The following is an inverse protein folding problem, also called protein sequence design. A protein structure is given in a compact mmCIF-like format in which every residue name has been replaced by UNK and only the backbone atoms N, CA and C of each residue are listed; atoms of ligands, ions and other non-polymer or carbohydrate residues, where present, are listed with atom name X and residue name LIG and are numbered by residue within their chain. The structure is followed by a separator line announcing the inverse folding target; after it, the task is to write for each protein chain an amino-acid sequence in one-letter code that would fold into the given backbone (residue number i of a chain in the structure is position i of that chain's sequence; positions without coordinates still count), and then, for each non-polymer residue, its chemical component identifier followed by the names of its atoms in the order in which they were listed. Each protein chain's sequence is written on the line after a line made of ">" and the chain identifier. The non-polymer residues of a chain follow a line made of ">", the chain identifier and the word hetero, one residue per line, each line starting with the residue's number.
data_IF_513692313818
#
_entry.id   IF_513692313818
#
_cell.length_a   1.000
_cell.length_b   1.000
_cell.length_c   1.000
_cell.angle_alpha   90.00
_cell.angle_beta   90.00
_cell.angle_gamma   90.00
#
_symmetry.space_group_name_H-M   'P 1'
#
loop_
_entity.id
_entity.type
_entity.pdbx_description
1 polymer ?
#
# COMPACT_ATOMS: atom_id res chain seq x y z
N UNK A 1 -6.72 -31.31 -4.41
CA UNK A 1 -5.16 -30.43 -4.66
C UNK A 1 -4.30 -31.61 -5.25
N UNK A 2 -4.75 -33.17 -4.57
CA UNK A 2 -3.87 -34.24 -5.17
C UNK A 2 -3.81 -34.60 -7.04
N UNK A 3 -4.88 -34.52 -7.33
CA UNK A 3 -5.36 -35.55 -9.13
C UNK A 3 -5.13 -34.70 -9.92
N UNK A 4 -4.62 -33.24 -10.24
CA UNK A 4 -4.15 -31.93 -11.34
C UNK A 4 -3.17 -31.99 -11.61
N UNK A 5 -2.22 -32.53 -10.37
CA UNK A 5 -0.78 -32.25 -10.49
C UNK A 5 0.19 -34.04 -11.02
N UNK A 6 -0.88 -35.09 -11.70
CA UNK A 6 -0.06 -36.69 -11.58
C UNK A 6 0.64 -36.56 -13.12
N UNK A 7 -0.03 -35.77 -14.33
CA UNK A 7 0.90 -36.04 -15.15
C UNK A 7 1.06 -34.80 -16.58
N UNK A 8 2.43 -34.42 -15.85
CA UNK A 8 3.18 -34.07 -16.85
C UNK A 8 5.02 -34.10 -16.05
N UNK A 9 5.96 -34.44 -17.11
CA UNK A 9 6.95 -34.00 -17.36
C UNK A 9 7.83 -33.28 -16.61
N UNK A 10 8.88 -33.47 -15.55
CA UNK A 10 9.48 -32.21 -14.88
C UNK A 10 9.57 -31.43 -14.90
N UNK A 11 10.48 -30.89 -16.61
CA UNK A 11 10.58 -29.75 -17.50
C UNK A 11 8.64 -28.95 -17.76
N UNK A 12 7.96 -29.79 -18.20
CA UNK A 12 6.69 -29.23 -18.69
C UNK A 12 6.03 -28.29 -17.42
N UNK A 13 5.75 -29.37 -16.20
CA UNK A 13 5.23 -28.82 -15.25
C UNK A 13 5.94 -27.37 -14.14
N UNK A 14 7.33 -27.67 -14.48
CA UNK A 14 7.86 -25.91 -13.98
C UNK A 14 7.11 -24.91 -14.70
N UNK A 15 6.77 -25.35 -15.88
CA UNK A 15 6.35 -23.78 -17.03
C UNK A 15 4.81 -23.74 -16.33
N UNK A 16 4.15 -24.70 -16.28
CA UNK A 16 2.52 -24.64 -16.21
C UNK A 16 2.35 -23.90 -14.86
N UNK A 17 3.30 -24.51 -13.34
CA UNK A 17 3.46 -23.40 -12.30
C UNK A 17 3.74 -22.38 -12.60
N UNK A 18 4.84 -22.15 -13.38
CA UNK A 18 5.24 -19.96 -13.73
C UNK A 18 3.97 -19.38 -14.44
N UNK A 19 3.51 -20.19 -15.41
CA UNK A 19 2.20 -19.54 -16.09
C UNK A 19 0.77 -19.51 -15.02
N UNK A 20 0.58 -20.55 -13.96
CA UNK A 20 -0.40 -20.23 -13.07
C UNK A 20 -0.01 -19.02 -11.98
N UNK A 21 1.22 -18.55 -11.93
CA UNK A 21 2.07 -16.98 -11.09
C UNK A 21 1.85 -16.16 -12.30
N UNK A 22 1.93 -16.46 -12.98
CA UNK A 22 1.82 -14.83 -14.56
C UNK A 22 0.73 -14.69 -13.99
N UNK A 23 -0.49 -15.67 -14.48
CA UNK A 23 -1.91 -15.62 -14.72
C UNK A 23 -2.66 -14.57 -12.84
N UNK A 24 -2.12 -15.54 -11.85
CA UNK A 24 -1.87 -14.72 -10.58
C UNK A 24 -1.35 -13.25 -10.50
N UNK A 25 0.17 -12.89 -11.29
CA UNK A 25 0.12 -11.43 -10.88
C UNK A 25 -0.69 -10.63 -12.18
N UNK A 26 -0.93 -10.43 -13.12
CA UNK A 26 -1.97 -10.24 -14.03
C UNK A 26 -3.27 -9.93 -13.30
N UNK A 27 -4.15 -11.01 -12.48
CA UNK A 27 -4.88 -10.68 -11.75
C UNK A 27 -5.17 -9.48 -11.01
N UNK A 28 -4.37 -9.91 -10.04
CA UNK A 28 -3.74 -9.09 -8.82
C UNK A 28 -3.50 -7.60 -9.38
N UNK A 29 -2.45 -7.46 -10.49
CA UNK A 29 -1.68 -6.30 -10.89
C UNK A 29 -3.07 -5.33 -11.24
N UNK A 30 -3.74 -5.73 -11.94
CA UNK A 30 -5.26 -5.22 -12.84
C UNK A 30 -5.88 -4.46 -11.30
N UNK A 31 -6.18 -5.62 -10.68
CA UNK A 31 -6.89 -4.97 -9.53
C UNK A 31 -6.26 -3.56 -8.48
N UNK A 32 -5.09 -4.13 -8.56
CA UNK A 32 -4.29 -3.00 -7.91
C UNK A 32 -4.00 -1.87 -8.72
N UNK A 33 -4.06 -2.10 -9.83
CA UNK A 33 -4.25 -0.53 -11.19
C UNK A 33 -5.35 -0.14 -11.16
N UNK A 34 -6.85 -0.57 -11.10
CA UNK A 34 -8.16 -0.30 -11.04
C UNK A 34 -8.53 0.57 -9.45
N UNK A 35 -7.41 -0.14 -8.79
CA UNK A 35 -7.29 0.99 -7.25
C UNK A 35 -6.87 2.09 -7.25
N UNK A 36 -5.59 2.03 -7.97
CA UNK A 36 -5.22 3.32 -8.55
C UNK A 36 -5.53 4.17 -9.03
N UNK A 37 -6.34 3.97 -10.35
CA UNK A 37 -7.12 4.68 -11.09
C UNK A 37 -8.61 5.25 -10.30
N UNK A 38 -9.34 4.27 -9.18
CA UNK A 38 -10.48 4.84 -8.15
C UNK A 38 -9.79 6.22 -7.66
N UNK A 39 -8.91 5.93 -7.05
CA UNK A 39 -8.15 7.30 -6.14
C UNK A 39 -7.77 8.19 -7.18
N UNK A 40 -7.64 7.75 -8.52
CA UNK A 40 -7.28 9.33 -9.09
C UNK A 40 -8.26 10.12 -9.29
N UNK A 41 -9.69 9.19 -9.65
CA UNK A 41 -10.51 9.38 -10.35
C UNK A 41 -11.53 10.32 -9.38
N UNK A 42 -11.76 10.09 -8.01
CA UNK A 42 -12.81 10.24 -7.02
C UNK A 42 -12.38 10.66 -5.64
N UNK A 43 -11.03 10.33 -5.43
CA UNK A 43 -10.16 11.46 -4.74
C UNK A 43 -8.87 12.72 -4.86
N UNK A 44 -8.85 13.40 -4.45
CA UNK A 44 -8.07 14.66 -4.71
C UNK A 44 -6.12 14.07 -4.57
N UNK A 45 -6.11 12.92 -3.58
CA UNK A 45 -5.35 12.46 -3.54
C UNK A 45 -4.82 10.79 -3.91
N UNK A 46 -3.72 10.28 -4.58
CA UNK A 46 -3.46 9.05 -5.26
C UNK A 46 -2.61 8.65 -4.34
N UNK A 47 -3.04 7.98 -2.93
CA UNK A 47 -1.79 6.92 -2.26
C UNK A 47 -0.80 6.20 -2.53
N UNK A 48 -0.93 5.54 -4.35
CA UNK A 48 0.18 4.93 -4.76
C UNK A 48 0.84 5.39 -5.51
N UNK A 49 2.04 5.78 -5.36
CA UNK A 49 2.78 6.12 -5.84
C UNK A 49 3.09 5.20 -7.04
N UNK A 50 4.01 4.03 -6.75
CA UNK A 50 4.42 2.98 -8.16
C UNK A 50 3.67 1.43 -7.38
N UNK A 51 3.67 0.65 -8.38
CA UNK A 51 3.52 -0.56 -8.56
C UNK A 51 4.68 -1.33 -9.33
N UNK A 52 4.91 -2.45 -8.63
CA UNK A 52 6.64 -3.28 -8.98
C UNK A 52 6.16 -4.74 -8.86
N UNK A 53 6.00 -5.78 -10.19
CA UNK A 53 5.70 -6.86 -10.07
C UNK A 53 6.97 -7.80 -10.32
N UNK A 54 6.80 -9.02 -9.63
CA UNK A 54 7.98 -9.51 -9.45
C UNK A 54 7.64 -11.18 -9.76
N UNK A 55 7.99 -11.80 -10.53
CA UNK A 55 8.37 -13.70 -10.52
C UNK A 55 9.46 -13.83 -9.90
N UNK A 56 9.65 -14.54 -9.46
CA UNK A 56 10.56 -15.03 -8.72
C UNK A 56 11.78 -16.28 -9.71
N UNK A 57 12.99 -16.10 -9.96
CA UNK A 57 13.47 -17.08 -10.99
C UNK A 57 14.11 -18.16 -10.33
N UNK A 58 13.45 -19.53 -11.15
CA UNK A 58 13.64 -21.14 -10.66
C UNK A 58 15.13 -21.12 -10.09
N UNK A 59 15.74 -20.54 -9.91
CA UNK A 59 17.47 -20.49 -9.71
C UNK A 59 16.99 -19.93 -8.02
N UNK A 60 16.59 -18.93 -8.15
CA UNK A 60 16.07 -18.28 -6.99
C UNK A 60 15.30 -18.95 -6.17
N UNK A 61 14.16 -19.60 -6.46
CA UNK A 61 12.96 -20.40 -6.03
C UNK A 61 14.29 -21.74 -5.39
N UNK A 62 15.31 -22.46 -6.19
CA UNK A 62 15.56 -23.40 -5.79
C UNK A 62 16.71 -23.27 -4.15
N UNK A 63 17.18 -22.77 -4.60
CA UNK A 63 18.10 -21.73 -3.18
C UNK A 63 17.57 -21.60 -2.41
N UNK A 64 16.44 -21.01 -2.19
CA UNK A 64 15.53 -21.16 -1.29
C UNK A 64 15.08 -22.35 -0.07
N UNK A 65 14.81 -23.33 -1.59
CA UNK A 65 13.89 -24.65 -1.14
C UNK A 65 15.40 -24.90 -0.01
N UNK A 66 16.41 -25.08 -0.78
CA UNK A 66 17.55 -25.28 -0.56
C UNK A 66 17.84 -25.08 1.29
N UNK A 67 17.59 -24.04 1.08
CA UNK A 67 18.48 -23.32 2.44
C UNK A 67 16.83 -23.21 3.49
N UNK A 68 15.67 -24.25 3.58
CA UNK A 68 14.68 -24.66 3.90
C UNK A 68 14.84 -26.17 4.66
N UNK A 69 15.88 -26.43 3.75
CA UNK A 69 16.22 -28.16 4.12
C UNK A 69 15.31 -29.18 3.32
N UNK A 70 14.36 -28.25 2.48
CA UNK A 70 13.54 -29.13 0.91
C UNK A 70 14.46 -29.66 0.23
N UNK A 71 13.67 -30.95 -0.69
CA UNK A 71 14.23 -30.99 -1.91
C UNK A 71 13.43 -30.01 -3.09
N UNK A 72 14.10 -30.27 -3.95
CA UNK A 72 13.57 -29.49 -5.14
C UNK A 72 12.43 -30.55 -5.66
N UNK A 73 11.26 -30.37 -5.48
CA UNK A 73 10.02 -30.66 -6.18
C UNK A 73 8.93 -29.36 -5.95
N UNK A 74 8.32 -30.25 -7.60
CA UNK A 74 7.22 -28.62 -7.39
C UNK A 74 6.32 -28.47 -6.09
N UNK A 75 5.65 -30.49 -5.86
CA UNK A 75 5.40 -29.94 -4.66
C UNK A 75 5.18 -28.90 -3.17
N UNK A 76 6.98 -29.39 -3.30
CA UNK A 76 7.83 -28.20 -2.10
C UNK A 76 8.00 -27.30 -2.45
N UNK A 77 7.84 -26.40 -3.96
CA UNK A 77 7.76 -25.64 -4.12
C UNK A 77 6.37 -24.54 -3.52
N UNK A 78 5.24 -25.32 -4.36
CA UNK A 78 3.85 -24.28 -4.14
C UNK A 78 3.70 -24.39 -2.60
N UNK A 79 3.66 -25.58 -1.57
CA UNK A 79 3.75 -25.87 -0.13
C UNK A 79 4.52 -24.53 0.67
N UNK A 80 6.14 -24.47 0.28
CA UNK A 80 6.96 -23.97 0.91
C UNK A 80 7.32 -22.63 0.67
N UNK A 81 7.26 -22.18 -0.50
CA UNK A 81 7.63 -20.97 -1.52
C UNK A 81 6.56 -20.09 -1.57
N UNK A 82 6.29 -19.28 -0.19
CA UNK A 82 5.07 -18.35 -0.60
C UNK A 82 5.67 -17.23 -1.58
N UNK A 83 6.41 -16.50 -1.71
CA UNK A 83 6.74 -15.44 -2.36
C UNK A 83 7.45 -16.07 -3.99
N UNK A 84 6.48 -16.68 -4.57
CA UNK A 84 6.88 -16.85 -5.62
C UNK A 84 6.71 -15.80 -6.99
N UNK A 85 5.23 -15.03 -6.42
CA UNK A 85 4.41 -14.40 -7.14
C UNK A 85 4.70 -12.88 -6.38
N UNK A 86 5.33 -11.56 -5.97
CA UNK A 86 5.61 -10.70 -5.40
C UNK A 86 5.01 -9.48 -6.62
N UNK A 87 4.31 -8.67 -5.99
CA UNK A 87 3.90 -7.38 -6.14
C UNK A 87 4.51 -6.66 -4.76
N UNK A 88 4.82 -5.41 -5.03
CA UNK A 88 5.52 -4.46 -4.46
C UNK A 88 4.42 -3.01 -4.57
N UNK A 89 4.22 -2.46 -3.45
CA UNK A 89 3.03 -1.03 -3.50
C UNK A 89 4.05 -0.12 -2.82
N UNK A 90 4.45 0.85 -3.68
CA UNK A 90 4.91 1.97 -2.91
C UNK A 90 3.75 3.13 -2.66
N UNK A 91 4.09 3.51 -1.94
CA UNK A 91 2.32 4.57 -1.28
C UNK A 91 3.54 5.45 -0.81
N UNK A 92 3.03 7.24 -0.58
CA UNK A 92 3.70 8.15 -0.16
C UNK A 92 4.00 8.47 1.35
N UNK A 93 2.50 7.53 1.91
CA UNK A 93 3.02 7.84 3.86
C UNK A 93 2.63 6.36 4.49
N UNK A 94 3.10 6.05 5.55
CA UNK A 94 2.19 4.94 6.09
C UNK A 94 0.92 4.60 6.39
N UNK A 95 0.61 5.83 6.85
CA UNK A 95 -1.12 6.08 7.35
C UNK A 95 -1.46 5.27 5.30
N UNK A 96 -0.80 5.78 4.35
CA UNK A 96 -1.42 5.09 3.42
C UNK A 96 -1.37 3.24 2.85
N UNK A 97 -0.64 2.87 3.49
CA UNK A 97 -0.11 1.35 3.41
C UNK A 97 -1.29 0.78 4.44
N UNK A 98 -1.26 1.38 5.45
CA UNK A 98 -2.96 0.40 6.04
C UNK A 98 -4.26 0.57 5.57
N UNK A 99 -4.64 1.74 4.56
CA UNK A 99 -5.28 1.90 4.42
C UNK A 99 -5.84 1.51 3.04
N UNK A 100 -4.53 1.28 2.45
CA UNK A 100 -4.65 0.02 1.05
C UNK A 100 -4.72 -1.26 1.22
N UNK A 101 -3.37 -1.64 1.99
CA UNK A 101 -3.77 -3.38 2.92
C UNK A 101 -5.31 -3.40 3.66
N UNK A 102 -6.09 -2.76 3.53
CA UNK A 102 -7.14 -2.87 4.45
C UNK A 102 -8.05 -3.12 3.33
N UNK A 103 -8.00 -1.99 2.13
CA UNK A 103 -9.04 -2.14 0.98
C UNK A 103 -8.59 -3.49 0.15
N UNK A 104 -7.56 -4.01 0.12
CA UNK A 104 -6.88 -5.01 -0.71
C UNK A 104 -7.08 -6.35 -0.01
N UNK A 105 -7.46 -6.53 1.44
CA UNK A 105 -7.93 -7.41 2.34
C UNK A 105 -9.75 -7.47 2.35
N UNK A 106 -10.05 -6.09 2.09
CA UNK A 106 -11.55 -6.73 1.92
C UNK A 106 -11.94 -6.95 0.56
N UNK A 107 -11.60 -7.21 -0.34
CA UNK A 107 -12.50 -7.42 -1.88
C UNK A 107 -12.07 -9.51 -1.32
N UNK A 108 -13.27 -9.32 -1.93
CA UNK A 108 -14.10 -10.95 -1.83
C UNK A 108 -13.16 -11.76 -2.56
N UNK A 109 -12.86 -11.77 -3.59
CA UNK A 109 -12.12 -12.47 -4.35
C UNK A 109 -10.78 -12.86 -4.19
N UNK A 110 -9.80 -12.28 -2.92
CA UNK A 110 -8.43 -12.08 -2.47
C UNK A 110 -8.76 -12.96 -0.86
N UNK A 111 -8.08 -14.14 -0.80
CA UNK A 111 -8.15 -14.52 0.64
C UNK A 111 -6.80 -13.95 1.68
N UNK A 112 -6.96 -13.49 2.13
CA UNK A 112 -5.90 -13.31 2.83
C UNK A 112 -5.53 -14.16 4.00
N UNK A 113 -4.06 -14.73 3.33
CA UNK A 113 -3.09 -16.15 4.21
C UNK A 113 -2.03 -15.29 5.49
N UNK A 114 -1.83 -14.58 5.40
CA UNK A 114 -0.71 -14.25 6.37
C UNK A 114 -0.48 -12.81 6.41
N UNK A 115 -0.48 -11.61 7.51
CA UNK A 115 -0.36 -10.53 7.75
C UNK A 115 1.39 -10.62 8.65
N UNK A 116 2.25 -9.69 8.04
CA UNK A 116 3.79 -9.59 8.47
C UNK A 116 4.01 -8.09 8.81
N UNK A 117 3.48 -7.38 9.74
CA UNK A 117 3.59 -5.87 10.11
C UNK A 117 5.31 -5.70 10.50
N UNK A 118 6.69 -5.40 9.37
CA UNK A 118 6.83 -5.20 10.38
C UNK A 118 7.17 -3.77 10.33
N UNK A 119 6.49 -2.84 10.40
CA UNK A 119 6.67 -1.11 10.37
C UNK A 119 6.52 -1.12 11.99
N UNK A 120 5.40 -1.79 12.55
CA UNK A 120 5.37 -1.99 13.79
C UNK A 120 6.31 -2.53 14.96
N UNK A 121 6.96 -4.26 14.32
CA UNK A 121 7.76 -4.59 14.78
C UNK A 121 8.92 -5.03 13.85
N UNK A 122 9.68 -3.67 13.83
CA UNK A 122 10.88 -3.71 12.62
C UNK A 122 11.58 -4.80 12.98
N UNK A 123 12.90 -5.31 12.01
CA UNK A 123 13.49 -6.45 11.82
C UNK A 123 15.00 -5.85 12.99
N UNK A 124 15.90 -6.34 13.48
CA UNK A 124 17.18 -6.34 14.15
C UNK A 124 18.19 -5.07 13.11
N UNK A 125 17.77 -4.94 12.11
CA UNK A 125 18.52 -4.49 10.53
C UNK A 125 17.92 -3.52 10.46
N UNK A 126 16.93 -2.85 10.93
CA UNK A 126 15.99 -1.80 10.64
C UNK A 126 15.07 -1.72 9.57
N UNK A 127 14.87 -3.39 8.76
CA UNK A 127 14.06 -3.53 8.14
C UNK A 127 12.37 -3.40 8.54
N UNK A 128 11.88 -2.37 7.88
CA UNK A 128 10.47 -1.60 7.27
C UNK A 128 10.01 -2.08 6.45
N UNK A 129 8.64 -3.25 6.38
CA UNK A 129 7.62 -3.12 5.13
C UNK A 129 6.57 -3.54 5.90
N UNK A 130 5.05 -3.89 5.13
CA UNK A 130 3.98 -4.20 5.58
C UNK A 130 4.00 -5.50 4.42
N UNK A 131 3.78 -6.38 5.00
CA UNK A 131 3.77 -7.89 4.14
C UNK A 131 2.38 -8.72 4.49
N UNK A 132 1.41 -8.72 3.39
CA UNK A 132 0.28 -9.74 3.05
C UNK A 132 0.41 -10.84 2.23
N UNK A 133 0.43 -12.00 2.09
CA UNK A 133 0.14 -12.76 1.67
C UNK A 133 -1.30 -13.61 1.48
N UNK A 134 -1.35 -13.35 -0.20
CA UNK A 134 -3.24 -13.27 -0.40
C UNK A 134 -2.69 -14.78 -1.11
N UNK A 135 -4.04 -15.22 -1.19
CA UNK A 135 -4.66 -16.48 -2.29
C UNK A 135 -5.50 -15.92 -3.06
N UNK A 136 -5.12 -15.92 -4.28
CA UNK A 136 -5.93 -15.53 -5.46
C UNK A 136 -6.91 -17.18 -6.24
N UNK A 137 -8.06 -16.91 -6.52
CA UNK A 137 -8.09 -18.04 -7.64
C UNK A 137 -8.28 -17.90 -9.04
N UNK A 138 -7.31 -19.03 -9.57
CA UNK A 138 -7.18 -18.43 -11.32
C UNK A 138 -8.13 -19.63 -11.90
N UNK A 139 -8.81 -19.15 -12.80
CA UNK A 139 -9.73 -19.80 -13.37
C UNK A 139 -8.91 -20.23 -14.54
N UNK A 140 -9.06 -21.81 -15.10
CA UNK A 140 -8.52 -22.11 -15.99
C UNK A 140 -9.54 -22.59 -16.86
N UNK A 141 -9.33 -23.17 -18.35
CA UNK A 141 -10.61 -23.89 -18.92
C UNK A 141 -10.84 -24.77 -18.37
N UNK A 142 -10.38 -25.44 -17.39
CA UNK A 142 -11.19 -26.95 -16.85
C UNK A 142 -11.10 -26.96 -15.32
N UNK A 143 -10.29 -26.33 -14.81
CA UNK A 143 -10.49 -26.33 -13.10
C UNK A 143 -10.06 -24.38 -12.59
N UNK A 144 -9.76 -24.49 -11.43
CA UNK A 144 -9.73 -23.52 -10.82
C UNK A 144 -8.48 -23.72 -9.23
N UNK A 145 -7.38 -22.67 -9.73
CA UNK A 145 -6.59 -23.15 -8.97
C UNK A 145 -5.98 -21.99 -8.11
N UNK A 146 -6.29 -21.73 -6.62
CA UNK A 146 -5.97 -21.33 -5.74
C UNK A 146 -3.91 -21.14 -5.87
N UNK A 147 -3.96 -19.62 -6.28
CA UNK A 147 -2.59 -19.22 -6.30
C UNK A 147 -2.06 -18.06 -4.79
N UNK A 148 -0.86 -18.18 -5.09
CA UNK A 148 -0.75 -17.25 -3.75
C UNK A 148 0.56 -16.41 -4.02
N UNK A 149 0.21 -15.29 -3.50
CA UNK A 149 0.93 -13.75 -4.36
C UNK A 149 1.14 -13.02 -2.70
N UNK A 150 2.47 -12.59 -2.71
CA UNK A 150 3.05 -11.96 -1.64
C UNK A 150 3.24 -10.52 -2.05
N UNK A 151 1.97 -9.62 -1.27
CA UNK A 151 2.23 -7.91 -1.45
C UNK A 151 3.18 -7.06 -0.25
N UNK A 152 4.08 -6.48 -0.88
CA UNK A 152 4.50 -5.88 -0.07
C UNK A 152 4.07 -4.43 0.09
N UNK A 153 3.90 -3.99 1.05
CA UNK A 153 3.23 -2.26 0.80
C UNK A 153 4.31 -1.56 1.75
N UNK A 154 4.70 -0.34 0.82
CA UNK A 154 6.07 0.52 1.59
C UNK A 154 5.91 1.98 1.52
N UNK A 155 6.34 2.61 1.90
CA UNK A 155 6.77 4.23 1.27
C UNK A 155 7.87 4.08 0.59
N UNK A 156 8.13 5.25 -0.17
CA UNK A 156 9.15 5.54 -1.08
C UNK A 156 10.37 5.29 -0.06
N UNK A 157 10.69 5.89 0.99
CA UNK A 157 11.88 5.64 2.66
C UNK A 157 12.03 4.47 2.66
N UNK A 158 11.17 3.81 2.81
CA UNK A 158 11.34 2.20 2.92
C UNK A 158 11.40 1.21 2.04
N UNK A 159 11.19 1.76 0.37
CA UNK A 159 11.50 0.97 -0.61
C UNK A 159 13.13 1.46 -0.89
N UNK A 160 13.52 2.51 -0.74
CA UNK A 160 14.63 2.91 -0.94
C UNK A 160 15.62 2.23 -0.19
N UNK A 161 15.77 2.48 1.37
CA UNK A 161 16.56 1.46 2.31
C UNK A 161 16.58 0.19 1.92
N UNK A 162 15.53 -0.49 1.91
CA UNK A 162 15.29 -1.80 1.88
C UNK A 162 15.84 -2.55 0.33
N UNK A 163 16.18 -1.53 -0.89
CA UNK A 163 16.70 -1.63 -1.92
C UNK A 163 18.28 -1.85 -2.13
N UNK A 164 18.49 -0.65 -1.00
CA UNK A 164 19.93 -0.78 -0.65
C UNK A 164 20.54 -1.88 0.33
N UNK A 165 19.89 -2.02 1.07
CA UNK A 165 20.11 -3.42 1.93
C UNK A 165 20.32 -4.25 0.97
N UNK A 166 19.44 -4.72 0.69
CA UNK A 166 19.25 -5.96 -0.56
C UNK A 166 20.37 -6.35 -1.83
N UNK A 167 20.71 -4.99 -2.04
CA UNK A 167 21.85 -4.84 -2.89
C UNK A 167 23.19 -5.02 -2.36
N UNK A 168 23.48 -4.53 -0.88
CA UNK A 168 24.64 -4.64 -0.47
C UNK A 168 24.85 -6.35 0.60
N UNK A 169 23.53 -6.81 1.12
CA UNK A 169 23.45 -8.27 1.10
C UNK A 169 23.59 -9.21 0.30
N UNK A 170 23.19 -9.39 -1.04
CA UNK A 170 23.36 -10.06 -2.17
C UNK A 170 25.04 -9.98 -2.47
N UNK A 171 25.96 -8.47 -2.38
CA UNK A 171 27.23 -8.87 -2.52
C UNK A 171 27.97 -9.05 -1.47
N UNK A 172 27.55 -9.68 -0.77
CA UNK A 172 28.78 -9.89 0.56
C UNK A 172 27.81 -11.40 1.25
N UNK A 173 27.32 -12.09 0.26
CA UNK A 173 26.23 -13.27 0.89
C UNK A 173 25.68 -13.39 1.70
N UNK A 174 25.94 -12.27 2.69
CA UNK A 174 25.37 -12.33 4.19
C UNK A 174 26.34 -12.20 4.91
N UNK A 175 27.27 -11.92 4.63
CA UNK A 175 28.91 -11.93 5.72
C UNK A 175 29.42 -10.64 5.35
N UNK A 176 28.50 -9.19 5.69
CA UNK A 176 28.94 -8.09 5.59
C UNK A 176 29.35 -7.02 6.94
N UNK A 177 30.64 -6.47 6.54
CA UNK A 177 31.32 -6.24 7.97
C UNK A 177 30.59 -5.66 8.73
N UNK A 178 30.92 -5.90 9.64
CA UNK A 178 29.79 -5.07 11.06
C UNK A 178 30.06 -3.40 10.67
N UNK A 179 30.88 -3.03 10.75
CA UNK A 179 30.78 -1.42 10.56
C UNK A 179 30.06 -1.10 9.76
N UNK A 180 29.31 -1.95 8.53
CA UNK A 180 28.47 -1.77 7.06
C UNK A 180 27.23 -2.05 7.78
N UNK A 181 26.97 -3.04 8.84
CA UNK A 181 25.55 -3.47 8.75
C UNK A 181 25.14 -2.34 10.61
N UNK A 182 26.14 -2.00 11.05
CA UNK A 182 26.09 -0.69 12.02
C UNK A 182 25.72 0.67 11.39
N UNK A 183 26.38 0.96 10.33
CA UNK A 183 25.46 2.16 9.14
C UNK A 183 24.39 1.79 8.11
N UNK A 184 24.09 0.56 7.80
CA UNK A 184 23.04 0.41 7.19
C UNK A 184 21.92 0.55 8.81
N UNK A 185 22.35 0.18 10.02
CA UNK A 185 21.02 0.53 11.17
C UNK A 185 20.73 2.04 10.84
N UNK A 186 22.06 2.57 10.99
CA UNK A 186 21.80 4.06 11.39
C UNK A 186 20.82 5.04 10.02
N UNK A 187 21.29 4.31 8.51
CA UNK A 187 20.80 4.92 7.60
C UNK A 187 19.11 5.00 7.91
N UNK A 188 18.86 3.41 8.45
CA UNK A 188 17.55 2.92 8.31
C UNK A 188 16.85 4.13 9.49
N UNK A 189 17.35 4.22 10.74
CA UNK A 189 16.78 5.18 11.61
C UNK A 189 16.77 6.48 11.18
N UNK A 190 17.93 7.13 10.27
CA UNK A 190 17.31 8.71 10.06
C UNK A 190 16.51 8.45 8.43
N UNK A 191 15.99 7.70 7.88
CA UNK A 191 15.53 7.19 6.81
C UNK A 191 13.69 7.58 7.45
N UNK A 192 13.49 6.89 8.23
CA UNK A 192 12.53 6.43 9.48
C UNK A 192 12.20 8.02 10.15
N UNK A 193 12.67 8.96 10.60
CA UNK A 193 12.86 10.04 11.42
C UNK A 193 12.48 11.07 9.87
N UNK A 194 12.72 10.58 8.92
CA UNK A 194 12.62 11.80 7.90
C UNK A 194 11.01 11.39 7.35
N UNK A 195 10.69 10.14 6.96
CA UNK A 195 9.68 9.86 6.52
C UNK A 195 8.21 10.24 7.67
N UNK A 196 8.63 10.01 9.22
CA UNK A 196 7.49 10.15 9.65
C UNK A 196 7.39 11.94 9.98
N UNK A 197 8.33 13.00 9.74
CA UNK A 197 8.65 14.47 9.28
C UNK A 197 7.75 15.08 8.24
N UNK A 198 7.83 14.11 7.52
CA UNK A 198 7.45 13.82 5.91
C UNK A 198 5.89 14.03 6.25
N UNK A 199 5.34 13.00 6.53
CA UNK A 199 3.76 12.42 7.05
C UNK A 199 3.22 13.87 7.56
N UNK A 200 4.32 13.96 8.90
CA UNK A 200 3.59 15.31 9.70
C UNK A 200 3.39 16.60 9.17
N UNK A 201 4.54 16.74 8.20
CA UNK A 201 4.40 18.11 7.42
C UNK A 201 3.20 17.83 6.55
N UNK A 202 3.13 17.18 5.95
CA UNK A 202 1.73 16.67 4.70
C UNK A 202 0.17 17.15 5.45
N UNK A 203 0.55 16.60 6.90
CA UNK A 203 -0.96 16.67 7.76
C UNK A 203 -0.88 18.40 8.18
N UNK A 204 -0.13 18.60 8.85
CA UNK A 204 -0.04 20.02 8.55
C UNK A 204 -0.25 20.96 7.26
N UNK A 205 0.08 20.61 6.06
CA UNK A 205 -0.62 21.12 5.08
C UNK A 205 -1.88 21.04 4.94
N UNK A 206 -2.27 19.76 4.81
CA UNK A 206 -4.11 19.46 4.52
C UNK A 206 -4.48 20.01 5.67
N UNK A 207 -4.44 20.49 6.97
CA UNK A 207 -5.20 21.15 7.98
C UNK A 207 -5.25 22.63 7.24
N UNK A 208 -4.12 22.97 7.12
CA UNK A 208 -4.16 24.48 6.26
C UNK A 208 -5.20 24.95 5.14
N UNK A 209 -5.11 23.70 3.92
CA UNK A 209 -5.79 23.72 3.07
C UNK A 209 -7.35 23.55 4.00
N UNK A 210 -7.91 22.69 4.80
CA UNK A 210 -9.11 22.54 5.12
C UNK A 210 -9.78 23.77 6.34
N UNK A 211 -8.97 24.65 6.37
CA UNK A 211 -9.34 26.26 7.12
C UNK A 211 -9.76 27.39 5.86
N UNK A 212 -8.90 26.72 4.74
CA UNK A 212 -8.95 27.74 3.79
C UNK A 212 -10.39 27.70 3.40
N UNK A 213 -11.05 26.56 3.67
CA UNK A 213 -11.91 26.29 2.38
C UNK A 213 -13.24 25.71 3.72
N UNK A 214 -13.20 26.41 4.64
CA UNK A 214 -14.20 26.38 5.81
C UNK A 214 -15.27 28.11 5.51
N UNK A 215 -16.08 27.78 4.73
CA UNK A 215 -17.45 28.99 5.21
C UNK A 215 -17.06 29.96 6.03
N UNK A 216 -16.68 30.83 6.27
CA UNK A 216 -16.90 31.98 7.64
C UNK A 216 -18.00 31.46 8.24
N UNK A 217 -18.17 31.41 9.44
CA UNK A 217 -20.05 31.59 10.14
C UNK A 217 -20.35 33.22 9.49
N UNK A 218 -21.41 33.48 8.93
CA UNK A 218 -21.67 34.44 8.72
C UNK A 218 -22.56 35.10 10.24
N UNK A 219 -21.89 35.70 10.74
CA UNK A 219 -22.41 35.94 12.00
C UNK A 219 -24.08 36.93 11.40
N UNK A 220 -25.13 36.29 11.82
CA UNK A 220 -26.52 37.46 11.67
C UNK A 220 -26.13 38.90 12.10
N UNK A 221 -25.82 39.42 10.87
CA UNK A 221 -25.81 40.88 11.68
C UNK A 221 -27.02 41.64 11.90
N UNK A 222 -27.71 42.15 12.91
CA UNK A 222 -28.05 42.34 13.78
C UNK A 222 -28.59 44.09 13.08
N UNK A 223 -29.53 43.63 12.30
CA UNK A 223 -30.14 45.32 11.69
C UNK A 223 -30.60 46.20 13.27
N UNK A 224 -29.91 47.07 13.29
CA UNK A 224 -30.43 48.43 14.28
C UNK A 224 -31.53 48.36 13.52
N UNK A 225 -32.10 47.99 14.40
CA UNK A 225 -34.50 48.34 14.03
C UNK A 225 -34.47 49.97 14.54
N UNK A 226 -33.19 50.38 15.32
CA UNK A 226 -33.31 51.94 15.50
C UNK A 226 -33.33 53.24 14.70
N UNK A 227 -33.17 53.04 13.52
CA UNK A 227 -33.19 53.86 12.43
C UNK A 227 -34.90 54.17 11.66
N UNK A 228 -35.21 52.94 11.69
CA UNK A 228 -36.75 52.82 10.89
C UNK A 228 -37.83 54.14 11.71
N UNK A 229 -37.53 53.89 13.07
CA UNK A 229 -38.64 54.66 13.89
C UNK A 229 -38.65 56.18 13.78
N UNK A 230 -37.31 56.78 13.80
CA UNK A 230 -37.18 58.13 13.36
C UNK A 230 -37.16 58.87 12.04
N UNK A 231 -38.18 57.71 11.26
CA UNK A 231 -38.46 58.42 10.23
C UNK A 231 -39.63 58.86 9.97
N UNK A 232 -40.25 57.56 10.94
CA UNK A 232 -42.15 57.35 10.69
C UNK A 232 -42.71 58.55 11.83
N UNK A 233 -42.19 58.51 12.36
CA UNK A 233 -42.43 59.54 13.80
C UNK A 233 -42.12 61.18 13.38
N UNK A 234 -41.05 61.38 12.11
CA UNK A 234 -41.34 62.99 11.38
C UNK A 234 -42.38 62.73 10.48
N UNK A 235 -42.65 61.84 9.59
CA UNK A 235 -43.80 62.03 8.88
C UNK A 235 -45.06 62.11 9.07
N UNK A 236 -45.51 61.51 10.53
CA UNK A 236 -46.93 61.47 11.26
C UNK A 236 -46.79 63.32 11.28
N UNK A 237 -46.00 63.49 12.21
CA UNK A 237 -45.70 65.27 12.40
C UNK A 237 -45.71 66.13 11.36
N UNK A 238 -45.61 65.93 10.16
CA UNK A 238 -45.18 66.80 9.24
C UNK A 238 -46.61 66.57 8.69
N UNK A 239 -47.64 65.66 8.38
CA UNK A 239 -48.88 65.19 7.94
C UNK A 239 -50.49 65.83 8.36
N UNK A 240 -49.56 66.07 9.96
CA UNK A 240 -51.04 65.97 10.68
C UNK A 240 -51.11 67.44 10.97
N UNK A 241 -50.79 68.73 10.38
CA UNK A 241 -51.59 69.60 10.54
C UNK A 241 -52.29 70.31 9.27
N UNK A 242 -53.01 69.83 8.83
CA UNK A 242 -53.71 70.35 7.81
C UNK A 242 -55.45 69.60 7.64
N UNK A 243 -56.09 70.98 8.09
CA UNK A 243 -57.95 69.90 8.50
C UNK A 243 -58.36 69.55 9.58
#
# INVERSE_FOLDING_TARGET
>A
MEDAIKNYEDVDSWKTVIFLYNAAMKEVGTKLEILNDEFQHVHKYNPIEHIKTRIKTPESIVKKLKRYGYETSIENMLRYINDIAGVRLICSFTSDIYRLAEMIGNQSDLKVLAIKDYIKKPKESGYKSYHMLVSVPIFLSDSVVDTKVEIQIRTIAMDFWASLEHKIYYKFEGDAPDYISRELQECAQMVSELDDKMLSLNEAIQACLEVENTPVPVEPVKENQEQEKKQEDIVEHILGKES
#
